data_IF_755163472363
#
_entry.id   IF_755163472363
#
_cell.length_a   1.000
_cell.length_b   1.000
_cell.length_c   1.000
_cell.angle_alpha   90.00
_cell.angle_beta   90.00
_cell.angle_gamma   90.00
#
_symmetry.space_group_name_H-M   'P 1'
#
loop_
_entity.id
_entity.type
_entity.pdbx_description
1 polymer ?
#
# COMPACT_ATOMS: atom_id res chain seq x y z
N UNK A 1 -29.03 10.89 3.19
CA UNK A 1 -27.56 11.30 3.82
C UNK A 1 -27.24 12.30 2.24
N UNK A 2 -26.84 13.51 2.24
CA UNK A 2 -25.77 13.01 1.45
C UNK A 2 -24.58 12.33 0.97
N UNK A 3 -24.16 12.11 -0.30
CA UNK A 3 -22.99 11.98 -0.99
C UNK A 3 -22.10 12.65 -0.28
N UNK A 4 -21.08 11.59 -0.16
CA UNK A 4 -19.54 12.29 0.12
C UNK A 4 -18.68 11.47 -0.99
N UNK A 5 -18.08 13.07 -1.50
CA UNK A 5 -17.42 12.45 -2.82
C UNK A 5 -15.82 12.38 -2.33
N UNK A 6 -15.63 12.97 -0.88
CA UNK A 6 -14.37 13.08 -0.63
C UNK A 6 -13.85 11.27 -0.52
N UNK A 7 -15.02 11.13 0.23
CA UNK A 7 -14.76 9.51 0.95
C UNK A 7 -14.46 8.65 -0.36
N UNK A 8 -15.64 8.83 -1.13
CA UNK A 8 -15.69 7.84 -2.60
C UNK A 8 -14.06 8.18 -3.36
N UNK A 9 -13.51 9.05 -3.24
CA UNK A 9 -12.23 9.65 -4.20
C UNK A 9 -11.37 8.81 -3.50
N UNK A 10 -11.38 9.03 -1.93
CA UNK A 10 -10.17 7.80 -1.18
C UNK A 10 -9.99 6.86 -1.03
N UNK A 11 -11.23 6.38 -0.95
CA UNK A 11 -12.17 4.91 -1.52
C UNK A 11 -11.28 4.47 -2.37
N UNK A 12 -11.57 4.65 -3.90
CA UNK A 12 -10.43 4.79 -4.96
C UNK A 12 -9.38 4.62 -4.78
N UNK A 13 -8.86 5.28 -4.36
CA UNK A 13 -7.48 5.67 -3.99
C UNK A 13 -6.52 4.53 -3.22
N UNK A 14 -6.95 4.35 -2.05
CA UNK A 14 -6.96 2.91 -1.38
C UNK A 14 -7.16 1.86 -2.27
N UNK A 15 -8.15 1.08 -2.85
CA UNK A 15 -8.49 0.40 -3.65
C UNK A 15 -7.19 0.25 -5.54
N UNK A 16 -7.10 1.25 -5.78
CA UNK A 16 -6.15 1.29 -6.63
C UNK A 16 -4.47 0.79 -5.48
N UNK A 17 -4.02 1.51 -4.89
CA UNK A 17 -2.87 1.04 -4.24
C UNK A 17 -2.89 -0.54 -4.30
N UNK A 18 -4.00 -0.83 -3.79
CA UNK A 18 -4.13 -2.44 -3.58
C UNK A 18 -3.77 -3.37 -5.28
N UNK A 19 -4.45 -2.41 -6.03
CA UNK A 19 -4.63 -3.56 -7.13
C UNK A 19 -3.24 -3.07 -7.98
N UNK A 20 -2.62 -1.82 -7.52
CA UNK A 20 -0.75 -1.52 -8.30
C UNK A 20 -0.06 -2.08 -8.07
N UNK A 21 -0.29 -2.49 -6.72
CA UNK A 21 0.66 -3.52 -5.98
C UNK A 21 0.31 -5.30 -6.79
N UNK A 22 -1.02 -5.71 -7.04
CA UNK A 22 -0.67 -6.82 -7.61
C UNK A 22 -0.21 -6.99 -8.81
N UNK A 23 -0.58 -5.95 -9.95
CA UNK A 23 0.23 -5.70 -11.40
C UNK A 23 1.96 -5.62 -11.40
N UNK A 24 2.18 -4.82 -10.04
CA UNK A 24 3.83 -4.96 -9.83
C UNK A 24 4.66 -5.96 -9.57
N UNK A 25 3.64 -6.86 -8.84
CA UNK A 25 4.31 -8.14 -8.21
C UNK A 25 3.71 -8.90 -10.39
N UNK A 26 2.78 -9.11 -10.22
CA UNK A 26 2.49 -9.77 -11.82
C UNK A 26 3.66 -9.38 -12.65
N UNK A 27 4.04 -8.24 -13.03
CA UNK A 27 5.00 -7.86 -13.91
C UNK A 27 6.73 -8.60 -14.11
N UNK A 28 6.61 -8.44 -12.19
CA UNK A 28 8.04 -9.03 -11.98
C UNK A 28 8.09 -10.91 -12.01
N UNK A 29 7.07 -11.15 -11.38
CA UNK A 29 6.37 -12.54 -11.51
C UNK A 29 6.87 -13.20 -12.74
N UNK A 30 6.49 -12.60 -13.63
CA UNK A 30 6.48 -12.73 -15.40
C UNK A 30 7.51 -12.71 -16.10
N UNK A 31 8.10 -11.51 -15.54
CA UNK A 31 9.52 -11.47 -16.53
C UNK A 31 10.85 -12.55 -16.78
N UNK A 32 10.93 -13.33 -15.18
CA UNK A 32 11.50 -14.30 -15.91
C UNK A 32 10.93 -16.07 -16.52
N UNK A 33 9.36 -16.15 -16.88
CA UNK A 33 8.61 -16.86 -17.31
C UNK A 33 8.39 -16.75 -19.11
N UNK A 34 8.61 -15.67 -19.15
CA UNK A 34 8.92 -15.07 -20.66
C UNK A 34 9.30 -16.02 -21.56
N UNK A 35 8.94 -16.27 -22.48
CA UNK A 35 9.55 -17.24 -23.56
C UNK A 35 10.82 -16.07 -24.08
N UNK A 36 12.16 -16.64 -24.32
CA UNK A 36 13.44 -15.91 -24.56
C UNK A 36 12.90 -15.24 -25.80
N UNK A 37 11.83 -15.34 -27.22
CA UNK A 37 11.30 -14.81 -27.92
C UNK A 37 10.57 -13.84 -27.76
N UNK A 38 10.07 -13.54 -26.85
CA UNK A 38 8.70 -12.70 -26.36
C UNK A 38 10.05 -11.53 -25.10
N UNK A 39 10.71 -12.05 -24.59
CA UNK A 39 11.74 -11.37 -23.93
C UNK A 39 12.75 -10.22 -24.66
N UNK A 40 13.31 -11.06 -25.76
CA UNK A 40 13.64 -10.48 -26.30
C UNK A 40 13.37 -9.25 -27.42
N UNK A 41 11.80 -9.67 -27.77
CA UNK A 41 11.27 -8.90 -28.57
C UNK A 41 10.95 -7.70 -27.91
N UNK A 42 10.26 -7.66 -26.48
CA UNK A 42 10.00 -6.76 -25.31
C UNK A 42 10.81 -6.06 -25.57
N UNK A 43 12.23 -6.25 -25.22
CA UNK A 43 13.83 -6.00 -24.73
C UNK A 43 14.26 -4.71 -26.21
N UNK A 44 14.02 -5.80 -27.34
CA UNK A 44 13.74 -4.81 -28.84
C UNK A 44 13.24 -3.45 -29.00
N UNK A 45 11.79 -3.75 -28.65
CA UNK A 45 10.93 -3.10 -29.08
C UNK A 45 10.86 -1.80 -28.12
N UNK A 46 11.55 -1.92 -27.02
CA UNK A 46 11.87 -0.91 -26.06
C UNK A 46 13.53 -1.28 -25.51
N UNK A 47 14.30 -0.59 -25.96
CA UNK A 47 15.61 -1.04 -25.40
C UNK A 47 16.32 -0.17 -24.47
N UNK A 48 15.36 0.98 -24.11
CA UNK A 48 16.05 1.88 -22.77
C UNK A 48 14.35 3.18 -22.60
N UNK A 49 14.26 2.90 -21.34
CA UNK A 49 12.56 3.71 -21.34
C UNK A 49 13.45 5.04 -20.39
N UNK A 50 12.32 6.33 -19.92
CA UNK A 50 12.91 7.03 -19.03
C UNK A 50 11.67 7.27 -17.93
N UNK A 51 11.71 8.00 -16.86
CA UNK A 51 10.55 8.36 -15.87
C UNK A 51 11.21 10.13 -16.09
N UNK A 52 10.04 10.10 -15.90
CA UNK A 52 10.15 12.58 -16.75
C UNK A 52 10.35 12.81 -15.04
N UNK A 53 10.87 13.94 -15.34
CA UNK A 53 11.35 14.75 -14.12
C UNK A 53 11.03 15.65 -14.20
N UNK A 54 10.46 16.52 -12.94
CA UNK A 54 9.83 17.92 -12.80
C UNK A 54 10.34 19.00 -13.56
N UNK A 55 11.21 18.97 -13.91
CA UNK A 55 12.16 20.17 -14.13
C UNK A 55 11.70 19.82 -16.43
N UNK A 56 10.41 18.69 -16.37
CA UNK A 56 10.76 18.31 -17.82
C UNK A 56 11.86 17.51 -18.73
N UNK A 57 13.24 17.29 -18.28
CA UNK A 57 14.04 16.30 -18.56
C UNK A 57 13.76 14.99 -18.04
N UNK A 58 14.66 14.32 -18.46
CA UNK A 58 14.23 12.75 -18.59
C UNK A 58 15.63 12.23 -17.69
N UNK A 59 15.46 10.96 -16.65
CA UNK A 59 16.05 10.11 -16.14
C UNK A 59 15.96 8.73 -17.04
N UNK A 60 16.52 8.15 -17.60
CA UNK A 60 17.08 7.40 -19.01
C UNK A 60 17.23 5.87 -18.17
N UNK A 61 16.97 4.99 -18.63
CA UNK A 61 17.64 3.49 -18.20
C UNK A 61 17.50 2.39 -18.98
N UNK A 62 18.29 1.51 -19.19
CA UNK A 62 18.29 0.22 -19.81
C UNK A 62 17.44 -0.50 -19.37
N UNK A 63 16.46 -1.04 -20.42
CA UNK A 63 15.08 -1.49 -20.21
C UNK A 63 15.78 -3.24 -19.63
N UNK A 64 16.76 -3.47 -20.27
CA UNK A 64 17.34 -5.03 -19.84
C UNK A 64 18.01 -5.04 -18.84
N UNK A 65 18.71 -4.27 -18.49
CA UNK A 65 19.67 -4.23 -17.23
C UNK A 65 18.41 -3.95 -16.19
N UNK A 66 17.41 -3.36 -16.16
CA UNK A 66 16.43 -2.90 -15.24
C UNK A 66 15.67 -4.01 -14.80
N UNK A 67 15.08 -4.94 -15.88
CA UNK A 67 14.80 -6.36 -15.85
C UNK A 67 15.65 -7.43 -15.15
N UNK A 68 16.63 -7.43 -15.31
CA UNK A 68 17.57 -8.37 -15.07
C UNK A 68 17.93 -7.77 -13.74
N UNK A 69 18.08 -6.47 -13.27
CA UNK A 69 17.99 -6.02 -11.68
C UNK A 69 16.86 -6.22 -10.94
N UNK A 70 15.62 -6.35 -11.36
CA UNK A 70 14.91 -6.51 -10.93
C UNK A 70 14.11 -8.26 -10.18
N UNK A 71 14.68 -9.01 -11.17
CA UNK A 71 14.37 -9.99 -11.16
C UNK A 71 15.88 -11.04 -10.53
N UNK A 72 16.84 -10.69 -10.52
CA UNK A 72 18.47 -11.38 -10.34
C UNK A 72 18.59 -10.35 -9.31
N UNK A 73 18.84 -9.25 -9.04
CA UNK A 73 19.52 -8.70 -7.63
C UNK A 73 18.35 -8.98 -6.29
N UNK A 74 18.84 -9.38 -5.40
CA UNK A 74 18.00 -10.05 -4.07
C UNK A 74 17.80 -8.88 -3.40
N UNK A 75 18.01 -8.11 -3.56
CA UNK A 75 17.96 -6.71 -2.51
C UNK A 75 16.45 -6.18 -3.34
N UNK A 76 16.82 -6.04 -4.32
CA UNK A 76 15.96 -5.01 -4.83
C UNK A 76 14.76 -5.85 -5.14
N UNK A 77 14.47 -7.16 -5.36
CA UNK A 77 13.37 -7.85 -5.41
C UNK A 77 12.99 -8.12 -4.05
N UNK A 78 13.26 -8.21 -3.22
CA UNK A 78 13.04 -8.08 -1.58
C UNK A 78 12.56 -6.69 -0.97
N UNK A 79 13.24 -5.72 -1.26
CA UNK A 79 12.62 -4.30 -0.99
C UNK A 79 11.35 -3.41 -1.75
N UNK A 80 11.61 -4.01 -2.97
CA UNK A 80 10.56 -3.02 -4.13
C UNK A 80 8.82 -3.33 -3.54
N UNK A 81 8.56 -4.89 -3.02
CA UNK A 81 7.40 -4.93 -2.28
C UNK A 81 7.32 -3.83 -0.73
N UNK A 82 8.00 -4.03 -0.30
CA UNK A 82 8.44 -3.36 0.80
C UNK A 82 8.03 -1.67 0.64
N UNK A 83 8.84 -0.69 -0.34
CA UNK A 83 8.54 0.65 -0.91
C UNK A 83 7.01 1.25 -1.18
N UNK A 84 6.78 -0.09 -2.19
CA UNK A 84 5.08 -0.12 -2.27
C UNK A 84 4.52 -0.21 -1.57
N UNK A 85 4.50 -1.05 -0.57
CA UNK A 85 3.26 -0.97 0.63
C UNK A 85 3.68 0.08 1.56
N UNK A 86 4.49 0.33 1.98
CA UNK A 86 5.12 1.96 2.82
C UNK A 86 4.51 2.88 2.01
N UNK A 87 4.47 3.15 0.98
CA UNK A 87 4.60 4.05 -0.31
C UNK A 87 2.35 4.62 -0.15
N UNK A 88 2.18 3.06 0.04
CA UNK A 88 0.47 3.16 -0.33
C UNK A 88 0.31 3.30 0.61
N UNK A 89 0.49 3.19 2.28
CA UNK A 89 -0.24 3.25 3.60
C UNK A 89 0.24 4.56 3.98
N UNK A 90 1.08 5.03 3.05
CA UNK A 90 1.59 6.98 3.70
C UNK A 90 0.64 7.43 2.63
N UNK A 91 0.59 7.13 1.50
CA UNK A 91 -0.64 8.05 0.33
C UNK A 91 -2.18 8.08 1.09
N UNK A 92 -2.46 7.06 1.58
CA UNK A 92 -3.93 6.70 1.35
C UNK A 92 -3.86 7.45 3.07
N UNK A 93 -2.91 6.60 4.12
CA UNK A 93 -2.80 7.75 5.69
C UNK A 93 -3.10 9.24 5.63
N UNK A 94 -2.33 9.89 4.25
CA UNK A 94 -2.37 11.14 4.52
C UNK A 94 -3.44 11.79 3.97
N UNK A 95 -4.40 11.31 2.87
CA UNK A 95 -5.44 11.45 2.41
C UNK A 95 -6.80 10.80 3.72
N UNK A 96 -6.58 9.86 4.09
CA UNK A 96 -7.48 10.24 5.15
C UNK A 96 -6.95 11.53 6.17
N UNK A 97 -5.92 11.57 6.72
CA UNK A 97 -5.91 12.43 7.60
C UNK A 97 -5.79 14.14 6.99
N UNK A 98 -5.97 14.15 6.10
CA UNK A 98 -6.39 15.88 5.57
C UNK A 98 -8.54 15.65 5.34
N UNK A 99 -8.79 14.97 5.93
CA UNK A 99 -10.49 13.86 6.30
C UNK A 99 -10.60 14.06 7.58
N UNK A 100 -9.52 14.33 8.93
CA UNK A 100 -9.70 13.63 9.91
C UNK A 100 -10.42 12.45 10.06
N UNK A 101 -9.78 11.53 9.36
CA UNK A 101 -9.84 10.34 9.28
C UNK A 101 -11.51 9.92 9.32
N UNK A 102 -12.46 10.98 8.56
CA UNK A 102 -13.65 10.32 8.80
C UNK A 102 -14.21 9.98 9.69
N UNK A 103 -14.15 10.15 11.04
CA UNK A 103 -15.36 9.71 11.96
C UNK A 103 -14.70 8.37 13.29
N UNK A 104 -13.26 8.82 12.99
CA UNK A 104 -12.00 7.75 13.59
C UNK A 104 -12.83 6.16 14.11
N UNK A 105 -12.95 5.73 12.76
CA UNK A 105 -13.48 3.99 12.69
C UNK A 105 -11.88 3.17 12.95
N UNK A 106 -12.12 2.33 13.87
CA UNK A 106 -11.16 1.38 14.07
C UNK A 106 -10.24 1.18 12.96
N UNK A 107 -10.32 0.98 11.64
CA UNK A 107 -9.80 0.66 10.50
C UNK A 107 -9.18 1.73 10.62
N UNK A 108 -9.45 3.16 10.03
CA UNK A 108 -9.18 4.01 9.91
C UNK A 108 -7.59 4.28 10.87
N UNK A 109 -7.94 4.45 12.14
CA UNK A 109 -7.02 4.34 13.41
C UNK A 109 -5.84 3.57 13.02
N UNK A 110 -6.29 2.10 12.87
CA UNK A 110 -4.91 1.42 12.30
C UNK A 110 -4.53 1.71 11.29
N UNK A 111 -4.67 2.35 9.90
CA UNK A 111 -4.08 3.28 8.94
C UNK A 111 -3.06 4.30 9.70
N UNK A 112 -3.54 5.24 10.50
CA UNK A 112 -2.94 6.24 10.78
C UNK A 112 -2.00 5.87 11.75
N UNK A 113 -2.21 4.98 12.48
CA UNK A 113 -0.88 4.37 13.59
C UNK A 113 0.05 3.23 12.47
N UNK A 114 -0.17 2.89 11.71
CA UNK A 114 0.67 2.18 10.64
C UNK A 114 1.47 3.17 9.74
N UNK A 115 0.82 4.08 8.76
CA UNK A 115 1.39 4.94 8.55
C UNK A 115 2.27 5.83 9.36
N UNK A 116 2.02 6.55 10.45
CA UNK A 116 3.19 7.15 11.45
C UNK A 116 4.16 6.33 11.95
N UNK A 117 4.04 4.81 12.21
CA UNK A 117 5.19 4.03 12.73
C UNK A 117 5.96 3.86 11.20
N UNK A 118 5.88 4.11 9.85
CA UNK A 118 6.55 3.87 8.75
C UNK A 118 7.08 4.88 8.36
N UNK A 119 6.74 6.57 8.88
CA UNK A 119 6.96 7.43 8.44
C UNK A 119 8.38 8.05 9.88
N UNK A 120 7.95 7.05 10.67
CA UNK A 120 9.26 6.76 11.99
C UNK A 120 10.38 6.24 11.61
N UNK A 121 10.63 5.67 10.63
CA UNK A 121 11.52 4.18 10.24
C UNK A 121 10.62 2.94 10.68
N UNK A 122 9.37 2.56 10.50
CA UNK A 122 9.10 1.70 10.44
C UNK A 122 8.96 1.19 12.02
N UNK A 123 8.70 1.67 12.40
CA UNK A 123 8.77 1.29 14.54
C UNK A 123 7.41 1.97 14.85
N UNK A 124 6.32 1.44 15.51
CA UNK A 124 5.57 2.11 16.18
C UNK A 124 6.03 3.51 17.08
N UNK A 125 5.65 4.58 17.59
CA UNK A 125 5.91 5.25 18.23
C UNK A 125 4.81 5.81 19.12
N UNK A 126 4.20 5.05 20.21
CA UNK A 126 2.92 4.76 20.76
C UNK A 126 3.52 5.30 22.42
N UNK A 127 3.43 6.50 22.77
CA UNK A 127 3.49 7.48 24.19
C UNK A 127 2.57 7.27 24.99
N UNK A 128 1.27 7.14 24.44
CA UNK A 128 0.14 7.69 25.63
C UNK A 128 -0.74 6.58 24.98
N UNK A 129 -1.99 6.08 26.30
CA UNK A 129 -2.86 5.37 25.66
C UNK A 129 -3.68 5.97 24.14
N UNK A 130 -4.02 4.99 23.56
CA UNK A 130 -4.90 5.48 22.38
C UNK A 130 -6.73 5.96 22.34
N UNK A 131 -6.81 7.13 21.97
CA UNK A 131 -7.47 8.03 21.94
C UNK A 131 -9.17 7.13 21.25
N UNK A 132 -8.81 6.64 20.30
CA UNK A 132 -9.49 5.32 19.51
C UNK A 132 -9.40 3.92 19.51
N UNK A 133 -9.97 3.13 19.13
CA UNK A 133 -10.12 1.66 19.16
C UNK A 133 -8.86 1.61 17.44
N UNK A 134 -8.06 0.76 17.05
CA UNK A 134 -7.00 0.62 16.24
C UNK A 134 -6.96 -0.91 16.10
N UNK A 135 -7.96 -1.25 14.90
CA UNK A 135 -7.73 -2.55 14.79
C UNK A 135 -8.61 -2.80 13.18
N UNK A 136 -8.54 -4.36 12.90
CA UNK A 136 -9.00 -4.53 11.53
C UNK A 136 -10.27 -5.04 11.70
N UNK A 137 -10.56 -5.83 13.33
CA UNK A 137 -11.93 -6.87 13.62
C UNK A 137 -13.14 -6.44 12.50
N UNK A 138 -13.60 -5.78 12.14
CA UNK A 138 -14.68 -5.09 11.69
C UNK A 138 -14.32 -4.86 10.01
N UNK A 139 -13.34 -5.16 9.34
CA UNK A 139 -12.62 -5.14 8.06
C UNK A 139 -13.35 -6.30 7.34
N UNK A 140 -13.80 -5.29 5.79
CA UNK A 140 -14.62 -6.11 5.01
C UNK A 140 -13.72 -7.49 4.17
N UNK A 141 -12.73 -7.24 4.13
CA UNK A 141 -11.41 -8.27 3.52
C UNK A 141 -10.64 -8.24 4.75
N UNK A 142 -10.54 -9.99 4.78
CA UNK A 142 -9.71 -10.25 5.97
C UNK A 142 -8.99 -11.78 5.25
N UNK A 143 -8.13 -12.36 6.13
CA UNK A 143 -7.37 -13.24 5.85
C UNK A 143 -8.30 -14.47 6.42
N UNK A 144 -8.00 -16.28 5.68
CA UNK A 144 -9.20 -16.41 5.73
C UNK A 144 -8.65 -17.73 7.14
N UNK A 145 -7.60 -17.10 7.84
CA UNK A 145 -7.10 -17.41 9.47
C UNK A 145 -8.05 -16.56 10.35
N UNK A 146 -9.02 -15.08 9.42
CA UNK A 146 -9.36 -14.52 10.44
C UNK A 146 -8.38 -13.36 11.49
N UNK A 147 -7.20 -13.27 11.16
CA UNK A 147 -6.05 -12.46 11.78
C UNK A 147 -6.62 -11.44 12.06
N UNK A 148 -6.73 -11.26 13.30
CA UNK A 148 -6.84 -9.73 14.45
C UNK A 148 -5.79 -9.44 14.28
N UNK A 149 -5.43 -7.85 14.01
CA UNK A 149 -4.23 -6.65 13.96
C UNK A 149 -5.16 -5.73 14.90
N UNK A 150 -4.69 -6.11 16.48
CA UNK A 150 -5.04 -4.41 17.17
C UNK A 150 -3.69 -3.86 17.88
N UNK A 151 -3.99 -2.50 17.03
CA UNK A 151 -2.70 -1.35 18.01
C UNK A 151 -3.12 -1.37 19.69
N UNK A 152 -1.77 -1.48 20.21
CA UNK A 152 -1.53 -1.51 21.89
C UNK A 152 -0.47 -0.74 21.78
N UNK A 153 -0.66 0.11 23.30
CA UNK A 153 0.94 0.60 23.47
C UNK A 153 1.74 -0.28 23.83
N UNK A 154 1.53 -1.40 24.46
CA UNK A 154 2.21 -2.57 24.33
C UNK A 154 3.58 -2.80 23.22
N UNK A 155 2.56 -2.55 21.90
CA UNK A 155 3.69 -2.58 20.33
C UNK A 155 4.46 -1.16 20.16
N UNK A 156 4.78 -0.59 21.18
CA UNK A 156 5.42 1.09 20.87
C UNK A 156 7.12 0.38 21.15
N UNK A 157 7.89 0.96 20.12
CA UNK A 157 9.29 0.83 19.40
C UNK A 157 9.11 -0.34 18.92
N UNK A 158 8.08 -1.59 18.78
CA UNK A 158 8.38 -2.43 17.74
C UNK A 158 8.02 -2.48 16.40
N UNK A 159 8.87 -3.22 15.42
CA UNK A 159 8.57 -2.89 13.86
C UNK A 159 7.02 -2.94 13.48
N UNK A 160 6.97 -1.94 12.23
CA UNK A 160 5.17 -2.06 11.73
C UNK A 160 5.36 -2.88 10.45
N UNK A 161 6.15 -2.71 9.51
CA UNK A 161 5.68 -3.53 8.58
C UNK A 161 6.54 -4.78 8.11
N UNK A 162 5.95 -5.80 7.96
CA UNK A 162 6.73 -7.36 7.57
C UNK A 162 7.23 -7.73 9.11
N UNK A 163 6.38 -7.51 10.24
CA UNK A 163 6.43 -7.88 11.70
C UNK A 163 5.36 -7.56 12.24
N UNK A 164 4.61 -7.19 12.53
CA UNK A 164 3.25 -6.64 12.86
C UNK A 164 2.28 -7.02 11.54
N UNK A 165 2.23 -6.44 10.90
CA UNK A 165 1.62 -6.58 9.52
C UNK A 165 2.31 -7.32 8.29
N UNK A 166 2.13 -8.23 7.55
CA UNK A 166 2.66 -8.77 6.08
C UNK A 166 1.83 -8.16 4.83
N UNK A 167 2.51 -8.41 3.95
CA UNK A 167 2.15 -7.79 2.56
C UNK A 167 0.24 -7.70 2.33
N UNK A 168 0.15 -9.40 2.47
CA UNK A 168 -0.74 -9.37 2.43
C UNK A 168 -2.09 -8.99 3.01
N UNK A 169 -1.78 -8.92 4.08
CA UNK A 169 -2.37 -7.92 5.41
C UNK A 169 -2.87 -6.78 5.11
N UNK A 170 -1.50 -5.64 4.38
CA UNK A 170 -1.99 -4.50 3.89
C UNK A 170 -2.37 -4.79 2.66
N UNK A 171 -3.07 -5.31 1.76
CA UNK A 171 -3.91 -5.96 0.59
C UNK A 171 -4.84 -5.38 1.47
N UNK A 172 -5.50 -6.46 2.37
CA UNK A 172 -6.90 -6.85 2.75
C UNK A 172 -7.00 -5.44 3.70
N UNK A 173 -6.43 -4.75 4.34
CA UNK A 173 -6.52 -3.30 5.27
C UNK A 173 -6.54 -2.33 3.98
N UNK A 174 -6.06 -2.28 3.00
CA UNK A 174 -6.28 -1.02 1.55
C UNK A 174 -7.50 -1.65 0.90
N UNK A 175 -8.27 -2.73 0.48
CA UNK A 175 -9.27 -2.85 0.71
C UNK A 175 -10.47 -2.50 1.27
N UNK A 176 -10.15 -3.04 2.12
CA UNK A 176 -11.43 -2.72 3.44
C UNK A 176 -11.23 -1.47 3.60
N UNK A 177 -10.66 -0.90 3.74
CA UNK A 177 -10.64 0.88 3.77
C UNK A 177 -11.53 1.22 2.88
N UNK A 178 -10.77 1.01 1.31
CA UNK A 178 -12.07 1.69 0.06
C UNK A 178 -13.30 1.47 0.27
N UNK A 179 -13.75 0.12 0.56
CA UNK A 179 -15.18 -0.82 0.50
C UNK A 179 -15.88 0.65 1.57
N UNK A 180 -15.15 0.39 3.08
CA UNK A 180 -15.59 1.94 4.07
C UNK A 180 -15.67 2.62 3.36
N UNK A 181 -14.93 3.56 2.75
CA UNK A 181 -15.02 4.58 2.36
C UNK A 181 -15.92 4.87 1.26
N UNK A 182 -16.18 3.93 0.47
CA UNK A 182 -17.25 3.42 -0.82
C UNK A 182 -18.32 3.62 -0.21
N UNK A 183 -18.82 2.73 0.83
CA UNK A 183 -20.47 2.99 1.73
C UNK A 183 -20.68 4.05 2.20
N UNK A 184 -19.86 4.99 2.73
CA UNK A 184 -19.71 6.19 3.01
C UNK A 184 -20.21 7.31 1.86
N UNK A 185 -19.04 7.10 1.26
CA UNK A 185 -19.60 8.12 0.00
C UNK A 185 -20.64 8.00 -0.67
N UNK A 186 -21.68 6.97 -0.66
CA UNK A 186 -23.09 6.57 -0.83
C UNK A 186 -24.25 6.87 0.46
N UNK A 187 -23.57 7.75 0.87
CA UNK A 187 -24.15 7.68 2.86
C UNK A 187 -24.81 5.99 3.17
N UNK A 188 -24.22 5.52 3.14
CA UNK A 188 -24.64 4.35 3.71
C UNK A 188 -24.35 4.64 5.86
N UNK A 189 -24.61 4.27 6.79
CA UNK A 189 -24.68 4.01 7.96
C UNK A 189 -23.27 3.53 7.60
N UNK A 190 -21.97 4.26 8.49
CA UNK A 190 -20.64 3.51 8.92
C UNK A 190 -20.94 2.48 10.28
#
# INVERSE_FOLDING_TARGET
>A
MKANQAASDVGRLAFEMARGYAAHIVAIRMAPRLESKALVRLIGDYPSDFVQRKDGTKWSFDTQDAIVSAVADKAIATELPRVWLAGSLLAVGDELKDHDYFGHAALFELVRHLRNGIAHGNRFNIRYPLKYPAHNRDAFYRSPNNTIFEITPALNRQPVLFDFIGAGDVLDLLSSVGARLEQMGRGEAA
#
